data_IF_243104072770
#
_entry.id   IF_243104072770
#
_cell.length_a   1.000
_cell.length_b   1.000
_cell.length_c   1.000
_cell.angle_alpha   90.00
_cell.angle_beta   90.00
_cell.angle_gamma   90.00
#
_symmetry.space_group_name_H-M   'P 1'
#
loop_
_entity.id
_entity.type
_entity.pdbx_description
1 polymer ?
#
# COMPACT_ATOMS: atom_id res chain seq x y z
N UNK A 1 21.23 10.04 -13.61
CA UNK A 1 19.58 10.49 -13.88
C UNK A 1 19.04 9.41 -14.31
N UNK A 2 18.08 8.76 -13.44
CA UNK A 2 18.14 7.31 -13.80
C UNK A 2 16.41 7.05 -14.58
N UNK A 3 16.48 6.07 -15.30
CA UNK A 3 15.62 5.99 -16.67
C UNK A 3 14.87 5.38 -15.50
N UNK A 4 14.62 5.29 -14.35
CA UNK A 4 13.47 4.34 -13.74
C UNK A 4 12.20 5.32 -13.69
N UNK A 5 12.69 6.65 -13.00
CA UNK A 5 11.68 7.50 -13.01
C UNK A 5 10.62 8.06 -14.36
N UNK A 6 11.53 8.42 -15.31
CA UNK A 6 10.92 8.43 -16.81
C UNK A 6 10.08 7.23 -16.75
N UNK A 7 10.22 6.21 -16.52
CA UNK A 7 9.31 4.88 -17.12
C UNK A 7 8.04 5.09 -15.93
N UNK A 8 8.32 5.20 -14.79
CA UNK A 8 6.69 5.95 -14.07
C UNK A 8 6.08 7.07 -14.51
N UNK A 9 6.68 7.79 -15.02
CA UNK A 9 5.90 8.98 -15.47
C UNK A 9 4.89 8.75 -16.54
N UNK A 10 5.54 8.02 -17.37
CA UNK A 10 4.99 7.47 -19.04
C UNK A 10 3.48 6.51 -18.09
N UNK A 11 4.19 5.52 -17.37
CA UNK A 11 3.24 4.61 -16.83
C UNK A 11 1.86 5.44 -16.55
N UNK A 12 1.83 6.87 -15.49
CA UNK A 12 1.09 7.35 -15.34
C UNK A 12 0.63 8.34 -16.05
N UNK A 13 1.08 8.77 -17.29
CA UNK A 13 0.35 9.31 -18.55
C UNK A 13 -0.03 8.43 -19.15
N UNK A 14 0.07 7.20 -19.42
CA UNK A 14 -0.50 6.39 -19.89
C UNK A 14 -1.84 5.55 -19.21
N UNK A 15 -2.13 5.64 -17.94
CA UNK A 15 -3.28 5.72 -17.31
C UNK A 15 -3.96 6.75 -17.28
N UNK A 16 -3.42 8.01 -17.34
CA UNK A 16 -4.02 9.05 -17.69
C UNK A 16 -4.83 9.09 -18.83
N UNK A 17 -4.18 8.81 -19.70
CA UNK A 17 -4.96 9.13 -21.59
C UNK A 17 -6.04 8.18 -21.27
N UNK A 18 -5.80 6.47 -20.87
CA UNK A 18 -6.78 5.54 -20.87
C UNK A 18 -8.47 6.30 -20.30
N UNK A 19 -7.99 7.38 -19.36
CA UNK A 19 -9.06 7.65 -18.69
C UNK A 19 -10.09 8.36 -19.53
N UNK A 20 -9.84 8.96 -20.56
CA UNK A 20 -10.36 9.82 -21.37
C UNK A 20 -11.31 8.80 -22.64
N UNK A 21 -10.94 8.16 -22.22
CA UNK A 21 -11.87 7.11 -23.29
C UNK A 21 -13.47 6.10 -22.42
N UNK A 22 -13.18 6.56 -20.86
CA UNK A 22 -14.15 5.62 -19.87
C UNK A 22 -15.48 6.63 -20.20
N UNK A 23 -15.88 7.37 -21.10
CA UNK A 23 -17.12 8.46 -21.34
C UNK A 23 -17.81 7.19 -21.59
N UNK A 24 -18.33 6.67 -20.53
CA UNK A 24 -20.01 6.57 -20.45
C UNK A 24 -20.14 5.76 -19.16
N UNK A 25 -21.32 6.33 -18.88
CA UNK A 25 -22.63 5.95 -17.47
C UNK A 25 -22.29 6.30 -16.12
N UNK A 26 -23.05 6.79 -15.62
CA UNK A 26 -23.19 6.74 -14.12
C UNK A 26 -23.62 5.66 -13.45
N UNK A 27 -22.72 4.61 -13.73
CA UNK A 27 -22.50 3.15 -12.80
C UNK A 27 -21.39 4.03 -11.71
N UNK A 28 -21.54 3.25 -10.71
CA UNK A 28 -20.94 3.26 -9.43
C UNK A 28 -20.06 3.03 -9.40
N UNK A 29 -18.08 3.91 -9.55
CA UNK A 29 -17.46 3.14 -9.42
C UNK A 29 -16.85 2.18 -9.25
N UNK A 30 -16.79 0.95 -9.16
CA UNK A 30 -16.86 -0.10 -8.27
C UNK A 30 -15.10 -0.37 -8.11
N UNK A 31 -14.21 0.09 -9.02
CA UNK A 31 -13.00 -0.56 -8.51
C UNK A 31 -11.90 1.13 -8.49
N UNK A 32 -10.96 0.89 -7.80
CA UNK A 32 -10.05 1.97 -7.20
C UNK A 32 -8.76 1.26 -7.25
N UNK A 33 -7.62 2.28 -8.28
CA UNK A 33 -6.37 1.99 -7.71
C UNK A 33 -5.80 3.17 -6.91
N UNK A 34 -4.68 3.08 -5.99
CA UNK A 34 -4.29 3.83 -4.81
C UNK A 34 -3.01 3.58 -5.30
N UNK A 35 -2.21 4.89 -5.09
CA UNK A 35 -0.90 4.70 -4.99
C UNK A 35 -0.41 5.49 -3.74
N UNK A 36 0.82 4.45 -3.33
CA UNK A 36 1.55 5.40 -2.25
C UNK A 36 2.39 6.81 -2.90
N UNK A 37 1.86 8.19 -2.16
CA UNK A 37 2.73 9.18 -3.00
C UNK A 37 4.18 9.84 -2.27
N UNK A 38 4.15 8.92 -0.74
CA UNK A 38 5.29 9.24 -0.43
C UNK A 38 6.79 8.70 -1.42
N UNK A 39 6.54 7.47 -1.77
CA UNK A 39 6.95 7.11 -3.52
C UNK A 39 7.27 7.49 -4.50
N UNK A 40 6.56 8.40 -5.02
CA UNK A 40 6.41 9.30 -5.85
C UNK A 40 7.09 10.81 -5.30
N UNK A 41 7.02 11.50 -4.64
CA UNK A 41 7.91 12.70 -3.91
C UNK A 41 9.15 12.32 -3.33
N UNK A 42 9.95 11.56 -2.50
CA UNK A 42 11.02 11.29 -1.54
C UNK A 42 11.44 12.98 -1.26
N UNK A 43 11.51 14.02 -2.16
CA UNK A 43 12.25 15.04 -1.63
C UNK A 43 10.97 15.67 -0.79
N UNK A 44 9.89 15.40 -0.50
CA UNK A 44 8.33 15.94 0.22
C UNK A 44 8.52 15.11 1.74
N UNK A 45 8.50 14.10 1.38
CA UNK A 45 8.15 12.92 2.76
C UNK A 45 9.78 11.97 2.61
N UNK A 46 10.61 12.26 4.07
CA UNK A 46 11.19 11.51 4.21
C UNK A 46 11.13 10.43 5.14
N UNK A 47 10.02 9.47 4.16
CA UNK A 47 9.88 8.66 4.98
C UNK A 47 10.60 7.30 4.47
N UNK A 48 11.54 6.20 5.49
CA UNK A 48 11.45 4.98 5.31
C UNK A 48 10.34 4.23 5.19
N UNK A 49 9.41 4.47 4.26
CA UNK A 49 8.26 3.79 4.23
C UNK A 49 8.29 2.29 3.73
N UNK A 50 8.46 1.53 4.60
CA UNK A 50 8.07 -0.24 4.39
C UNK A 50 6.46 -0.18 4.05
N UNK A 51 5.89 0.64 3.45
CA UNK A 51 4.81 0.35 3.07
C UNK A 51 4.16 -0.14 1.56
N UNK A 52 2.97 -0.89 1.43
CA UNK A 52 3.04 -1.19 -0.03
C UNK A 52 2.59 -0.16 -0.97
N UNK A 53 3.59 -0.08 -2.26
CA UNK A 53 3.05 1.09 -3.32
C UNK A 53 2.33 1.18 -4.14
N UNK A 54 1.72 0.28 -4.31
CA UNK A 54 0.65 0.24 -5.40
C UNK A 54 -0.48 -0.46 -4.35
N UNK A 55 -1.61 -0.43 -4.54
CA UNK A 55 -3.00 -1.09 -4.11
C UNK A 55 -4.06 -1.01 -4.90
N UNK A 56 -5.01 -2.12 -5.09
CA UNK A 56 -6.47 -2.04 -5.55
C UNK A 56 -7.31 -2.32 -4.32
N UNK A 57 -8.67 -1.63 -4.82
CA UNK A 57 -9.84 -2.30 -4.03
C UNK A 57 -11.03 -2.27 -4.91
N UNK A 58 -11.58 -2.76 -4.37
CA UNK A 58 -13.13 -3.62 -5.49
C UNK A 58 -14.22 -3.26 -4.35
N UNK A 59 -15.73 -2.52 -5.14
CA UNK A 59 -16.85 -2.36 -4.31
C UNK A 59 -17.60 -3.78 -4.22
N UNK A 60 -17.63 -4.48 -3.13
CA UNK A 60 -18.57 -5.30 -3.26
C UNK A 60 -19.73 -5.21 -2.83
N UNK A 61 -20.11 -4.05 -1.94
CA UNK A 61 -21.35 -3.68 -1.59
C UNK A 61 -21.12 -2.62 -1.52
N UNK A 62 -22.48 -1.34 -1.22
CA UNK A 62 -22.12 -0.06 -0.82
C UNK A 62 -21.55 0.42 0.29
N UNK A 63 -21.54 -0.27 1.15
CA UNK A 63 -20.86 0.00 2.51
C UNK A 63 -19.58 -1.07 2.50
N UNK A 64 -18.89 -1.75 1.32
CA UNK A 64 -18.08 -2.76 1.83
C UNK A 64 -16.87 -2.83 0.51
N UNK A 65 -15.94 -2.98 0.45
CA UNK A 65 -15.00 -2.82 -0.65
C UNK A 65 -13.67 -3.99 -0.17
N UNK A 66 -13.79 -4.90 -0.79
CA UNK A 66 -12.10 -5.81 -0.79
C UNK A 66 -11.18 -4.62 -1.47
N UNK A 67 -9.55 -4.79 -0.55
CA UNK A 67 -8.75 -4.27 -0.94
C UNK A 67 -7.00 -5.60 -1.20
N UNK A 68 -6.41 -5.12 -2.00
CA UNK A 68 -5.34 -5.73 -2.18
C UNK A 68 -4.08 -4.85 -2.35
N UNK A 69 -3.07 -4.75 -1.44
CA UNK A 69 -1.88 -3.76 -1.57
C UNK A 69 -0.59 -5.14 -2.71
N UNK A 70 0.53 -4.07 -3.31
CA UNK A 70 1.47 -4.61 -3.63
C UNK A 70 2.65 -4.34 -2.89
N UNK A 71 3.65 -4.75 -2.40
CA UNK A 71 5.30 -4.40 -2.17
C UNK A 71 6.35 -4.70 -3.07
N UNK A 72 7.04 -3.91 -3.56
CA UNK A 72 8.13 -4.10 -4.44
C UNK A 72 8.79 -3.66 -4.53
N UNK A 73 9.89 -3.68 -3.88
CA UNK A 73 11.76 -3.16 -3.60
C UNK A 73 12.58 -3.57 -3.90
N UNK A 74 13.35 -3.10 -4.68
CA UNK A 74 14.61 -3.23 -5.70
C UNK A 74 15.63 -2.37 -5.34
N UNK A 75 16.85 -2.63 -4.51
CA UNK A 75 17.95 -1.95 -4.52
C UNK A 75 19.20 -2.99 -5.04
N UNK A 76 20.38 -2.98 -6.60
CA UNK A 76 20.79 -3.48 -7.13
C UNK A 76 21.90 -3.92 -6.01
N UNK A 77 22.46 -4.87 -5.61
CA UNK A 77 23.52 -5.77 -4.63
C UNK A 77 23.21 -5.22 -3.05
N UNK A 78 21.73 -4.66 -2.68
CA UNK A 78 21.52 -4.41 -1.37
C UNK A 78 20.38 -4.98 -0.91
N UNK A 79 19.26 -5.09 -1.59
CA UNK A 79 18.10 -5.70 -1.38
C UNK A 79 16.98 -5.76 -2.18
N UNK A 80 16.21 -6.84 -1.74
CA UNK A 80 15.21 -7.36 -1.90
C UNK A 80 13.61 -7.30 -1.58
N UNK A 81 13.22 -6.79 -1.31
CA UNK A 81 11.40 -7.02 -0.57
C UNK A 81 10.10 -7.16 -1.46
N UNK A 82 9.69 -7.83 -1.40
CA UNK A 82 8.08 -7.99 -1.83
C UNK A 82 7.35 -8.47 -1.33
N UNK A 83 5.88 -8.35 -1.36
CA UNK A 83 4.77 -8.66 -0.71
C UNK A 83 3.39 -8.40 -0.91
N UNK A 84 2.19 -8.89 -0.09
CA UNK A 84 1.04 -8.66 -0.78
C UNK A 84 0.41 -8.07 0.61
N UNK A 85 -0.78 -7.54 0.46
CA UNK A 85 -1.63 -7.27 1.71
C UNK A 85 -2.66 -7.10 1.26
N UNK A 86 -3.90 -8.36 1.11
CA UNK A 86 -5.18 -8.56 0.91
C UNK A 86 -5.95 -8.18 2.63
N UNK A 87 -7.33 -7.38 2.34
CA UNK A 87 -8.11 -6.50 3.46
C UNK A 87 -9.46 -6.19 3.16
N UNK A 88 -9.88 -6.06 3.57
CA UNK A 88 -11.56 -5.56 3.27
C UNK A 88 -11.45 -4.13 4.38
N UNK A 89 -12.60 -3.39 3.78
CA UNK A 89 -12.59 -2.28 4.65
C UNK A 89 -14.42 -2.24 4.27
N UNK A 90 -14.68 -1.24 5.18
CA UNK A 90 -16.50 -0.78 5.38
C UNK A 90 -16.47 0.92 5.31
N UNK A 91 -17.29 0.95 4.54
CA UNK A 91 -17.54 2.71 4.63
C UNK A 91 -18.66 2.94 5.75
N UNK A 92 -18.05 4.13 6.41
CA UNK A 92 -19.03 4.63 7.22
C UNK A 92 -19.84 5.88 6.40
N UNK A 93 -21.20 5.67 6.60
CA UNK A 93 -22.46 6.44 6.87
C UNK A 93 -21.88 8.13 6.74
N UNK A 94 -22.15 8.98 5.69
CA UNK A 94 -21.41 10.35 6.14
C UNK A 94 -22.57 11.25 4.98
N UNK A 95 -22.80 12.45 5.72
CA UNK A 95 -23.98 12.96 4.78
C UNK A 95 -22.66 14.02 3.70
N UNK A 96 -21.51 14.51 3.87
CA UNK A 96 -20.69 14.59 2.99
C UNK A 96 -20.28 14.07 1.50
N UNK A 97 -20.42 14.87 0.78
CA UNK A 97 -20.09 14.36 -0.92
C UNK A 97 -19.03 14.10 -0.95
N UNK A 98 -17.84 14.83 -0.40
CA UNK A 98 -16.56 14.74 -0.56
C UNK A 98 -15.82 14.27 0.35
N UNK A 99 -16.32 13.90 1.76
CA UNK A 99 -15.56 13.56 2.70
C UNK A 99 -16.10 11.94 2.66
N UNK A 100 -15.37 10.98 2.71
CA UNK A 100 -15.56 9.09 2.90
C UNK A 100 -14.76 8.97 3.90
N UNK A 101 -15.16 8.31 4.57
CA UNK A 101 -14.72 7.45 5.88
C UNK A 101 -14.86 6.09 5.62
N UNK A 102 -14.30 5.75 6.24
CA UNK A 102 -13.81 3.93 6.05
C UNK A 102 -13.08 3.45 7.35
N UNK A 103 -13.46 2.23 8.00
CA UNK A 103 -12.37 1.09 8.79
C UNK A 103 -12.13 0.05 8.25
N UNK A 104 -11.08 -0.79 8.63
CA UNK A 104 -11.11 -1.78 8.08
C UNK A 104 -9.76 -2.70 8.46
N UNK A 105 -9.10 -3.84 8.33
CA UNK A 105 -8.46 -4.66 8.54
C UNK A 105 -7.65 -5.41 7.06
N UNK A 106 -6.25 -5.46 7.35
CA UNK A 106 -5.57 -5.73 6.09
C UNK A 106 -4.33 -7.21 6.87
N UNK A 107 -4.50 -8.09 6.10
CA UNK A 107 -3.41 -8.89 6.42
C UNK A 107 -2.29 -8.82 5.85
N UNK A 108 -1.33 -8.63 6.04
CA UNK A 108 0.23 -8.52 5.25
C UNK A 108 1.24 -9.73 5.17
N UNK A 109 1.62 -9.65 4.32
CA UNK A 109 2.98 -10.84 4.05
C UNK A 109 4.06 -9.78 3.46
N UNK A 110 5.40 -9.73 3.74
CA UNK A 110 6.40 -9.41 3.10
C UNK A 110 7.24 -10.16 3.48
N UNK A 111 8.23 -10.80 2.19
CA UNK A 111 9.69 -10.83 2.39
C UNK A 111 10.70 -10.15 2.06
N UNK A 112 11.94 -9.96 2.98
CA UNK A 112 12.81 -9.01 2.42
C UNK A 112 14.52 -9.96 2.49
N UNK A 113 14.83 -9.65 1.47
CA UNK A 113 16.30 -10.72 1.09
C UNK A 113 17.68 -9.31 1.46
N UNK A 114 18.29 -9.07 2.31
CA UNK A 114 19.33 -8.17 2.12
C UNK A 114 20.54 -8.80 2.25
N UNK A 115 21.14 -9.08 0.95
CA UNK A 115 22.38 -9.38 0.51
C UNK A 115 23.79 -8.80 1.17
N UNK A 116 23.44 -7.75 1.30
CA UNK A 116 24.52 -7.11 2.23
C UNK A 116 24.76 -7.33 3.85
N UNK A 117 23.34 -7.53 4.48
CA UNK A 117 23.45 -8.18 5.64
C UNK A 117 23.44 -9.74 5.65
N UNK A 118 23.62 -10.30 4.62
CA UNK A 118 23.49 -11.81 4.59
C UNK A 118 21.72 -12.38 5.20
N UNK A 119 20.74 -11.93 5.47
CA UNK A 119 19.59 -12.27 6.19
C UNK A 119 18.50 -11.84 5.02
N UNK A 120 18.07 -12.63 5.36
CA UNK A 120 16.43 -13.25 5.08
C UNK A 120 15.58 -12.90 6.34
N UNK A 121 14.28 -12.06 5.88
CA UNK A 121 12.93 -11.54 7.04
C UNK A 121 11.64 -11.94 6.34
N UNK A 122 11.40 -12.68 7.08
CA UNK A 122 9.78 -13.08 6.75
C UNK A 122 8.76 -12.30 7.96
N UNK A 123 7.82 -11.60 7.27
CA UNK A 123 7.21 -10.86 8.21
C UNK A 123 5.51 -11.03 7.55
N UNK A 124 4.79 -10.89 9.28
CA UNK A 124 3.14 -11.43 8.79
C UNK A 124 2.68 -10.34 9.55
N UNK A 125 1.70 -9.66 9.72
CA UNK A 125 1.28 -8.02 10.38
C UNK A 125 -0.33 -8.62 9.78
N UNK A 126 -1.02 -8.71 10.77
CA UNK A 126 -2.51 -7.68 11.52
C UNK A 126 -2.82 -6.41 11.15
N UNK A 127 -3.23 -5.69 10.08
CA UNK A 127 -3.21 -4.24 10.43
C UNK A 127 -4.93 -3.92 10.43
N UNK A 128 -5.11 -3.12 11.68
CA UNK A 128 -6.77 -2.59 11.63
C UNK A 128 -6.42 -0.84 11.36
N UNK A 129 -6.69 -0.51 10.85
CA UNK A 129 -6.56 1.25 10.16
C UNK A 129 -7.93 1.57 10.22
N UNK A 130 -8.07 3.23 10.34
CA UNK A 130 -8.79 3.96 9.43
C UNK A 130 -8.79 4.69 8.36
N UNK A 131 -9.38 4.83 7.30
CA UNK A 131 -8.86 5.69 6.74
C UNK A 131 -10.18 6.81 5.94
N UNK A 132 -9.37 7.91 5.87
CA UNK A 132 -10.20 9.34 5.74
C UNK A 132 -9.65 9.92 4.10
N UNK A 133 -11.25 9.70 3.40
CA UNK A 133 -10.80 10.05 1.59
C UNK A 133 -11.36 11.16 1.66
N UNK A 134 -10.54 12.41 0.84
CA UNK A 134 -11.16 13.49 0.26
C UNK A 134 -11.15 13.06 -1.07
N UNK A 135 -12.32 13.41 -2.19
CA UNK A 135 -13.43 13.29 -3.55
C UNK A 135 -12.61 14.57 -4.11
N UNK A 136 -11.61 14.45 -4.87
CA UNK A 136 -10.95 15.53 -5.85
C UNK A 136 -12.33 16.08 -7.01
N UNK A 137 -12.76 14.71 -7.44
CA UNK A 137 -13.63 14.72 -8.72
C UNK A 137 -13.78 13.21 -8.99
N UNK A 138 -15.11 13.24 -9.78
CA UNK A 138 -15.64 11.86 -9.89
C UNK A 138 -14.64 10.74 -10.38
N UNK A 139 -12.95 10.65 -10.79
CA UNK A 139 -12.09 9.90 -10.99
C UNK A 139 -11.21 9.83 -9.89
N UNK A 140 -10.87 11.17 -9.17
CA UNK A 140 -9.80 11.10 -8.58
C UNK A 140 -9.79 11.40 -6.81
N UNK A 141 -9.29 10.73 -6.13
CA UNK A 141 -9.17 11.30 -4.38
C UNK A 141 -8.05 11.15 -3.94
N UNK A 142 -7.91 11.73 -2.81
CA UNK A 142 -6.47 11.66 -1.98
C UNK A 142 -7.08 10.87 -0.51
N UNK A 143 -6.25 9.98 -0.11
CA UNK A 143 -6.60 9.37 1.08
C UNK A 143 -5.44 9.10 2.15
N UNK A 144 -5.50 9.18 3.27
CA UNK A 144 -4.71 8.79 4.33
C UNK A 144 -5.54 7.28 5.25
N UNK A 145 -4.56 6.79 5.86
CA UNK A 145 -4.89 5.15 6.18
C UNK A 145 -3.96 4.91 7.41
N UNK A 146 -4.06 5.83 8.64
CA UNK A 146 -3.23 5.58 10.21
C UNK A 146 -3.73 4.30 10.78
N UNK A 147 -3.03 3.33 11.56
CA UNK A 147 -3.75 2.10 11.46
C UNK A 147 -2.78 1.99 13.19
N UNK A 148 -3.12 0.95 13.60
CA UNK A 148 -2.57 -0.31 14.65
C UNK A 148 -2.09 -1.47 13.77
N UNK A 149 -0.57 -2.04 14.33
CA UNK A 149 -0.28 -2.90 13.76
C UNK A 149 -0.02 -4.15 14.87
N UNK A 150 0.02 -5.45 14.43
CA UNK A 150 0.19 -6.30 15.31
C UNK A 150 1.18 -7.52 14.21
N UNK A 151 2.64 -7.40 14.28
CA UNK A 151 3.75 -7.71 13.38
C UNK A 151 4.52 -9.07 13.85
N UNK A 152 4.66 -10.24 13.23
CA UNK A 152 5.36 -11.41 13.60
C UNK A 152 6.28 -11.23 12.37
N UNK A 153 7.89 -10.85 13.19
CA UNK A 153 8.90 -11.31 12.10
C UNK A 153 9.98 -11.93 12.77
N UNK A 154 10.21 -13.33 11.36
CA UNK A 154 10.82 -13.85 11.61
C UNK A 154 12.08 -13.68 10.74
N UNK A 155 13.72 -13.60 11.40
CA UNK A 155 14.67 -13.54 10.68
C UNK A 155 15.70 -14.80 10.80
N UNK A 156 15.94 -14.92 9.69
CA UNK A 156 17.30 -16.07 8.98
C UNK A 156 18.30 -15.37 9.03
N UNK A 157 19.39 -15.40 9.93
CA UNK A 157 20.73 -15.22 8.99
C UNK A 157 21.58 -16.49 8.51
N UNK A 158 21.57 -15.99 6.83
CA UNK A 158 22.36 -17.14 6.31
C UNK A 158 24.18 -17.76 6.54
N UNK A 159 24.61 -16.98 7.55
CA UNK A 159 26.22 -17.86 8.17
C UNK A 159 25.71 -18.53 9.57
N UNK A 160 24.72 -18.94 9.58
CA UNK A 160 24.50 -19.81 11.46
C UNK A 160 23.94 -21.09 10.81
N UNK A 161 24.57 -22.28 11.28
CA UNK A 161 24.21 -23.51 11.50
C UNK A 161 22.75 -24.00 11.68
N UNK A 162 22.15 -24.98 10.63
CA UNK A 162 20.78 -25.24 11.13
C UNK A 162 20.32 -25.67 12.44
N UNK A 163 21.11 -24.80 13.64
CA UNK A 163 20.63 -25.43 14.98
C UNK A 163 20.27 -23.74 15.90
N UNK A 164 18.80 -23.88 15.89
CA UNK A 164 18.59 -23.20 16.80
C UNK A 164 18.06 -21.45 16.99
N UNK A 165 18.48 -20.28 15.59
CA UNK A 165 18.17 -19.19 15.77
C UNK A 165 16.99 -19.04 14.96
N UNK A 166 15.80 -18.98 15.01
CA UNK A 166 14.69 -18.41 14.38
C UNK A 166 14.60 -17.19 15.34
N UNK A 167 15.02 -16.01 15.27
CA UNK A 167 14.50 -15.25 16.14
C UNK A 167 13.19 -15.00 16.21
N UNK A 168 11.95 -15.25 16.12
CA UNK A 168 11.16 -14.53 16.42
C UNK A 168 10.61 -13.45 17.19
N UNK A 169 10.48 -11.90 16.49
CA UNK A 169 10.14 -10.86 17.00
C UNK A 169 8.47 -10.62 17.04
N UNK A 170 8.04 -10.82 18.05
CA UNK A 170 6.47 -9.88 18.14
C UNK A 170 6.41 -8.33 18.57
N UNK A 171 5.91 -7.28 17.98
CA UNK A 171 6.58 -6.10 17.65
C UNK A 171 4.62 -5.82 17.28
N UNK A 172 4.22 -4.26 17.60
CA UNK A 172 2.92 -4.00 17.65
C UNK A 172 3.54 -2.21 17.48
N UNK A 173 2.22 -0.72 17.18
CA UNK A 173 2.68 0.32 16.89
C UNK A 173 1.86 0.84 15.88
N UNK A 174 1.87 1.61 15.18
CA UNK A 174 1.11 2.58 14.90
C UNK A 174 1.63 3.20 13.65
N UNK A 175 0.74 2.88 12.47
CA UNK A 175 1.37 2.58 11.04
C UNK A 175 0.48 4.18 10.24
N UNK A 176 1.57 4.34 9.30
CA UNK A 176 0.74 5.14 8.48
C UNK A 176 0.18 6.55 8.51
N UNK A 177 1.08 6.59 9.51
CA UNK A 177 1.08 8.49 10.36
C UNK A 177 0.92 9.40 9.21
N UNK A 178 0.55 10.21 8.12
CA UNK A 178 0.94 11.33 7.49
C UNK A 178 1.65 10.65 6.19
N UNK A 179 1.00 9.53 5.88
CA UNK A 179 0.90 8.84 4.51
C UNK A 179 -0.21 9.33 3.69
N UNK A 180 0.09 9.93 2.63
CA UNK A 180 -0.97 10.29 1.20
C UNK A 180 -1.07 9.14 0.31
N UNK A 181 -1.91 8.56 -0.21
CA UNK A 181 -2.44 7.66 -1.04
C UNK A 181 -3.23 8.73 -2.27
N UNK A 182 -2.84 8.72 -3.57
CA UNK A 182 -3.09 8.99 -4.03
C UNK A 182 -4.71 7.84 -5.26
N UNK A 183 -5.58 8.05 -5.16
CA UNK A 183 -6.50 7.23 -5.81
C UNK A 183 -7.23 7.67 -6.67
N UNK A 184 -7.18 6.50 -7.49
CA UNK A 184 -8.03 6.66 -9.30
C UNK A 184 -9.29 5.35 -8.84
N UNK A 185 -10.51 5.82 -9.60
CA UNK A 185 -11.94 5.34 -9.13
C UNK A 185 -12.06 4.89 -10.94
N UNK A 186 -12.46 3.98 -11.36
CA UNK A 186 -13.13 3.42 -12.29
C UNK A 186 -14.31 2.48 -12.30
#
# INVERSE_FOLDING_TARGET
MNNISCKIIWIVIALLSLSNHLVAQEEDLKNQIYLNADDLIPAVFSSNSNDYNLGYRRMISESKNLRFGLKYFYEEDNQLTVGIKPGIDFKLKTSSKRWKFFYGTDLAFSYSDSYQAERKNYETSLIGFFRIELVLGKHFSISTEPGLFLMLQNIDDYDQSPVDNSNEILSSGIKNIGVINLNFSF
#
